data_IF_040823928670
#
_entry.id   IF_040823928670
#
_cell.length_a   1.000
_cell.length_b   1.000
_cell.length_c   1.000
_cell.angle_alpha   90.00
_cell.angle_beta   90.00
_cell.angle_gamma   90.00
#
_symmetry.space_group_name_H-M   'P 1'
#
loop_
_entity.id
_entity.type
_entity.pdbx_description
1 polymer ?
#
# COMPACT_ATOMS: atom_id res chain seq x y z
N UNK A 1 -2.27 -8.28 -10.58
CA UNK A 1 -1.76 -6.68 -10.14
C UNK A 1 -2.76 -5.67 -9.84
N UNK A 2 -3.37 -5.25 -9.25
CA UNK A 2 -3.96 -4.41 -9.09
C UNK A 2 -2.95 -3.19 -8.00
N UNK A 3 -3.74 -1.79 -8.55
CA UNK A 3 -3.55 -0.83 -8.39
C UNK A 3 -3.94 0.11 -7.56
N UNK A 4 -3.33 0.52 -5.98
CA UNK A 4 -4.15 1.20 -5.16
C UNK A 4 -3.56 2.84 -4.77
N UNK A 5 -3.90 3.23 -3.98
CA UNK A 5 -3.42 4.36 -3.51
C UNK A 5 -3.25 4.27 -1.84
N UNK A 6 -2.31 4.74 -1.23
CA UNK A 6 -2.11 4.35 0.40
C UNK A 6 -2.56 5.59 1.37
N UNK A 7 -3.83 4.86 1.44
CA UNK A 7 -4.57 5.94 2.66
C UNK A 7 -4.07 6.07 3.89
N UNK A 8 -3.59 5.41 4.51
CA UNK A 8 -3.39 5.25 6.20
C UNK A 8 -1.57 5.04 6.03
N UNK A 9 -1.07 5.28 7.31
CA UNK A 9 0.21 5.20 7.39
C UNK A 9 0.22 5.19 8.72
N UNK A 10 -0.44 4.37 9.19
CA UNK A 10 0.13 4.68 11.01
C UNK A 10 1.41 3.39 11.83
N UNK A 11 2.48 4.11 12.11
CA UNK A 11 3.72 2.72 12.80
C UNK A 11 4.26 1.78 11.36
N UNK A 12 3.72 0.68 11.80
CA UNK A 12 3.52 -0.17 10.86
C UNK A 12 2.71 -0.95 10.41
N UNK A 13 1.05 0.03 10.24
CA UNK A 13 0.10 -0.16 9.65
C UNK A 13 0.21 0.54 8.04
N UNK A 14 -0.19 -0.17 7.18
CA UNK A 14 -0.31 0.77 5.79
C UNK A 14 -1.77 -0.02 5.30
N UNK A 15 -2.39 1.25 4.86
CA UNK A 15 -3.96 0.81 4.50
C UNK A 15 -3.99 1.32 2.88
N UNK A 16 -4.04 0.56 2.31
CA UNK A 16 -4.10 1.14 0.44
C UNK A 16 -5.66 0.84 -0.26
N UNK A 17 -6.23 2.17 -0.87
CA UNK A 17 -7.22 1.56 -1.14
C UNK A 17 -7.09 1.03 -2.82
N UNK A 18 -7.66 -0.04 -2.94
CA UNK A 18 -7.57 -0.49 -4.53
C UNK A 18 -8.76 -0.02 -5.25
N UNK A 19 -8.98 1.12 -6.27
CA UNK A 19 -10.22 1.66 -7.20
C UNK A 19 -10.84 0.76 -7.89
N UNK A 20 -10.10 -0.23 -8.50
CA UNK A 20 -10.85 -1.71 -9.09
C UNK A 20 -11.15 -2.18 -8.51
N UNK A 21 -11.45 -2.77 -6.56
CA UNK A 21 -11.92 -3.66 -6.71
C UNK A 21 -12.87 -2.47 -5.21
N UNK A 22 -13.03 -1.27 -5.08
CA UNK A 22 -13.77 -0.53 -4.54
C UNK A 22 -13.87 -0.95 -2.72
N UNK A 23 -12.67 -1.29 -2.25
CA UNK A 23 -12.31 -2.04 -0.85
C UNK A 23 -10.74 -1.41 -0.34
N UNK A 24 -10.88 -1.47 0.63
CA UNK A 24 -9.34 -0.99 1.68
C UNK A 24 -8.68 -2.37 1.48
N UNK A 25 -7.41 -2.15 1.43
CA UNK A 25 -6.74 -3.45 2.13
C UNK A 25 -5.56 -3.38 2.50
N UNK A 26 -5.26 -4.18 3.54
CA UNK A 26 -3.35 -4.06 3.92
C UNK A 26 -2.42 -4.17 3.24
N UNK A 27 -1.76 -3.20 3.22
CA UNK A 27 -0.57 -3.39 2.54
C UNK A 27 0.78 -3.77 3.19
N UNK A 28 1.28 -4.91 2.79
CA UNK A 28 2.26 -6.10 2.97
C UNK A 28 3.59 -5.00 2.06
N UNK A 29 4.65 -4.56 2.42
CA UNK A 29 5.74 -4.59 1.63
C UNK A 29 6.67 -5.43 1.17
N UNK A 30 6.66 -6.03 -0.40
CA UNK A 30 7.55 -7.26 -0.70
C UNK A 30 8.90 -6.65 -1.22
N UNK A 31 9.82 -7.10 -0.51
CA UNK A 31 11.44 -6.61 -0.79
C UNK A 31 12.08 -6.54 0.55
N UNK A 32 13.01 -6.40 0.41
CA UNK A 32 14.28 -5.89 1.18
C UNK A 32 14.46 -4.76 1.05
N UNK A 33 14.41 -3.74 -0.25
CA UNK A 33 14.45 -2.33 -0.60
C UNK A 33 13.09 -1.86 0.04
N UNK A 34 11.92 -2.24 -0.30
CA UNK A 34 10.92 -1.40 -0.04
C UNK A 34 10.52 -1.21 1.50
N UNK A 35 11.26 -2.35 2.60
CA UNK A 35 11.00 -2.34 3.98
C UNK A 35 12.36 -0.90 4.50
N UNK A 36 13.33 -0.57 3.58
CA UNK A 36 14.04 0.64 3.81
C UNK A 36 13.37 1.42 3.26
N UNK A 37 12.53 1.46 2.63
CA UNK A 37 11.84 2.78 1.63
C UNK A 37 10.64 3.44 2.65
N UNK A 38 10.54 4.50 2.98
CA UNK A 38 9.25 5.29 3.20
C UNK A 38 7.84 5.41 2.31
N UNK A 39 7.42 4.96 3.04
CA UNK A 39 6.15 4.93 2.41
C UNK A 39 4.79 5.78 2.91
N UNK A 40 4.33 6.55 2.37
CA UNK A 40 3.26 7.58 2.80
C UNK A 40 2.08 7.65 2.30
N UNK A 41 1.31 8.29 3.33
CA UNK A 41 -0.18 8.60 2.39
C UNK A 41 -0.32 9.05 1.24
N UNK A 42 -1.03 9.22 0.47
CA UNK A 42 -0.72 9.76 -1.09
C UNK A 42 -0.14 8.64 -1.82
N UNK A 43 0.65 7.75 -1.91
CA UNK A 43 1.80 6.69 -2.23
C UNK A 43 1.00 6.10 -3.29
N UNK A 44 0.89 5.91 -4.83
CA UNK A 44 0.35 5.18 -5.53
C UNK A 44 1.49 3.87 -5.24
N UNK A 45 0.30 2.55 -5.49
CA UNK A 45 1.41 1.65 -5.31
C UNK A 45 0.60 0.26 -5.69
N UNK A 46 1.61 -0.84 -6.67
CA UNK A 46 1.45 -1.57 -7.32
C UNK A 46 1.24 -3.26 -6.23
N UNK A 47 0.38 -3.96 -6.23
CA UNK A 47 0.51 -4.66 -5.37
C UNK A 47 -0.34 -6.35 -5.87
N UNK A 48 -0.68 -7.83 -5.46
CA UNK A 48 -1.36 -8.51 -5.29
C UNK A 48 -2.16 -8.69 -4.58
N UNK A 49 -3.19 -8.75 -4.89
CA UNK A 49 -4.53 -8.77 -3.54
C UNK A 49 -4.65 -10.44 -3.59
#
# INVERSE_FOLDING_TARGET
MAVGVVVERVAQLIRVFVPSEGRELRGVPKGRVLMKFRIYAGDRVEGEA
#
